data_IF_409858497753
#
_entry.id   IF_409858497753
#
_cell.length_a   1.000
_cell.length_b   1.000
_cell.length_c   1.000
_cell.angle_alpha   90.00
_cell.angle_beta   90.00
_cell.angle_gamma   90.00
#
_symmetry.space_group_name_H-M   'P 1'
#
loop_
_entity.id
_entity.type
_entity.pdbx_description
1 polymer ?
#
# COMPACT_ATOMS: atom_id res chain seq x y z
N UNK A 1 25.80 -40.61 -35.98
CA UNK A 1 25.34 -39.94 -35.07
C UNK A 1 25.35 -38.26 -35.09
N UNK A 2 25.04 -37.58 -34.38
CA UNK A 2 25.50 -36.29 -34.37
C UNK A 2 24.30 -35.85 -32.86
N UNK A 3 25.07 -35.37 -31.73
CA UNK A 3 24.62 -35.25 -30.73
C UNK A 3 23.68 -33.79 -30.55
N UNK A 4 22.68 -33.44 -30.25
CA UNK A 4 21.48 -32.78 -29.68
C UNK A 4 21.91 -31.68 -29.45
N UNK A 5 22.17 -30.13 -29.59
CA UNK A 5 22.04 -29.08 -28.73
C UNK A 5 20.99 -29.01 -27.74
N UNK A 6 21.23 -29.15 -26.24
CA UNK A 6 20.48 -29.13 -25.42
C UNK A 6 20.22 -27.60 -25.02
N UNK A 7 19.69 -27.29 -25.54
CA UNK A 7 18.87 -25.52 -25.15
C UNK A 7 18.93 -25.38 -23.88
N UNK A 8 19.63 -24.94 -23.19
CA UNK A 8 19.65 -25.21 -21.82
C UNK A 8 18.48 -24.01 -21.48
N UNK A 9 17.49 -23.99 -20.87
CA UNK A 9 16.02 -23.48 -20.51
C UNK A 9 16.79 -22.73 -19.37
N UNK A 10 17.46 -21.30 -19.14
CA UNK A 10 17.54 -20.97 -17.68
C UNK A 10 16.29 -21.62 -16.92
N UNK A 11 16.67 -22.30 -15.52
CA UNK A 11 15.49 -22.49 -14.85
C UNK A 11 14.83 -21.04 -14.48
N UNK A 12 13.66 -20.62 -13.74
CA UNK A 12 13.27 -19.59 -13.75
C UNK A 12 14.06 -18.97 -12.24
N UNK A 13 14.40 -20.05 -11.39
CA UNK A 13 15.14 -19.56 -10.13
C UNK A 13 16.74 -18.69 -10.74
N UNK A 14 17.55 -18.93 -11.73
CA UNK A 14 18.10 -18.45 -12.34
C UNK A 14 17.90 -16.94 -13.03
N UNK A 15 16.67 -16.56 -13.69
CA UNK A 15 16.25 -15.35 -13.92
C UNK A 15 15.15 -14.56 -12.79
N UNK A 16 14.86 -15.58 -11.60
CA UNK A 16 14.58 -14.79 -10.73
C UNK A 16 16.27 -14.03 -9.80
N UNK A 17 16.72 -14.84 -9.85
CA UNK A 17 18.26 -14.11 -9.39
C UNK A 17 18.63 -13.20 -10.32
N UNK A 18 18.97 -13.33 -11.73
CA UNK A 18 19.43 -12.24 -12.14
C UNK A 18 18.74 -11.27 -12.81
N UNK A 19 17.57 -10.98 -12.28
CA UNK A 19 16.87 -9.97 -12.71
C UNK A 19 16.49 -9.00 -11.32
N UNK A 20 16.89 -9.49 -9.78
CA UNK A 20 16.86 -8.63 -8.76
C UNK A 20 15.58 -8.74 -8.16
N UNK A 21 14.45 -10.05 -8.65
CA UNK A 21 13.19 -10.03 -8.02
C UNK A 21 13.43 -10.21 -6.88
N UNK A 22 12.61 -8.85 -6.09
CA UNK A 22 11.98 -9.10 -4.60
C UNK A 22 11.99 -10.29 -4.66
N UNK A 23 12.18 -10.79 -2.94
CA UNK A 23 11.96 -11.68 -2.15
C UNK A 23 9.95 -11.25 -2.02
N UNK A 24 9.04 -12.53 -2.82
CA UNK A 24 8.11 -12.20 -2.49
C UNK A 24 7.27 -12.51 -1.59
N UNK A 25 8.08 -13.12 -0.58
CA UNK A 25 8.32 -13.55 1.28
C UNK A 25 7.30 -12.09 1.36
N UNK A 26 8.68 -11.48 1.46
CA UNK A 26 9.16 -10.04 1.80
C UNK A 26 7.73 -8.96 1.34
N UNK A 27 7.26 -8.79 0.52
CA UNK A 27 6.69 -7.99 -0.68
C UNK A 27 5.08 -8.71 0.26
N UNK A 28 5.09 -9.73 0.26
CA UNK A 28 3.44 -10.32 1.02
C UNK A 28 3.70 -9.89 2.16
N UNK A 29 4.40 -10.07 3.20
CA UNK A 29 4.41 -9.79 4.64
C UNK A 29 4.42 -8.22 5.16
N UNK A 30 4.51 -7.65 4.24
CA UNK A 30 4.27 -5.92 3.72
C UNK A 30 2.95 -5.58 3.56
N UNK A 31 1.96 -6.90 2.77
CA UNK A 31 0.76 -6.38 2.21
C UNK A 31 0.02 -7.15 3.67
N UNK A 32 0.34 -8.16 4.00
CA UNK A 32 0.06 -8.70 5.43
C UNK A 32 -0.45 -7.79 6.76
N UNK A 33 1.04 -7.24 6.83
CA UNK A 33 1.11 -6.32 7.85
C UNK A 33 0.37 -5.33 7.84
N UNK A 34 -0.01 -4.34 6.49
CA UNK A 34 -0.68 -3.64 6.27
C UNK A 34 -2.17 -4.40 6.45
N UNK A 35 -3.00 -5.30 5.52
CA UNK A 35 -4.23 -5.54 5.95
C UNK A 35 -4.72 -5.95 7.13
N UNK A 36 -3.73 -6.50 8.24
CA UNK A 36 -4.19 -6.11 9.52
C UNK A 36 -3.75 -4.60 10.09
N UNK A 37 -3.24 -3.69 9.77
CA UNK A 37 -3.34 -2.49 9.90
C UNK A 37 -2.73 -2.25 11.37
N UNK A 38 -1.58 -3.13 10.95
CA UNK A 38 -0.10 -3.29 12.35
C UNK A 38 0.33 -2.47 11.55
N UNK A 39 0.66 -0.58 11.60
CA UNK A 39 1.82 0.16 11.16
C UNK A 39 2.84 0.19 12.35
N UNK A 40 3.03 -1.06 13.35
CA UNK A 40 4.54 -0.71 13.33
C UNK A 40 5.43 -1.57 12.55
N UNK A 41 4.45 -3.22 12.44
CA UNK A 41 4.92 -4.04 11.69
C UNK A 41 5.40 -4.04 10.52
N UNK A 42 4.69 -3.12 9.59
CA UNK A 42 5.04 -2.57 8.75
C UNK A 42 5.97 -1.44 8.39
N UNK A 43 6.37 -0.66 9.27
CA UNK A 43 7.56 0.29 9.30
C UNK A 43 9.04 -0.65 10.27
N UNK A 44 8.68 -1.93 11.21
CA UNK A 44 9.85 -2.70 10.69
C UNK A 44 10.36 -3.32 9.76
N UNK A 45 9.39 -3.73 8.81
CA UNK A 45 9.48 -4.92 7.30
C UNK A 45 10.31 -3.66 6.50
N UNK A 46 9.51 -2.21 6.20
CA UNK A 46 10.84 -1.47 5.70
C UNK A 46 11.73 -1.10 6.04
N UNK A 47 12.28 -1.28 7.56
CA UNK A 47 13.77 -1.07 8.04
C UNK A 47 14.49 -2.10 7.67
N UNK A 48 14.04 -3.59 7.88
CA UNK A 48 14.70 -4.57 7.06
C UNK A 48 15.16 -4.57 5.73
N UNK A 49 14.09 -4.27 4.64
CA UNK A 49 13.93 -3.74 3.81
C UNK A 49 15.41 -2.81 3.12
N UNK A 50 15.23 -1.71 3.94
CA UNK A 50 16.49 -0.58 3.72
C UNK A 50 17.55 -1.33 4.20
N UNK A 51 17.86 -2.22 5.41
CA UNK A 51 18.99 -2.77 5.93
C UNK A 51 19.66 -3.94 4.67
N UNK A 52 18.97 -4.09 3.99
CA UNK A 52 19.15 -5.48 2.49
C UNK A 52 19.42 -4.17 0.97
N UNK A 53 19.29 -3.01 0.98
CA UNK A 53 19.44 -2.15 0.03
C UNK A 53 18.55 -2.44 -0.98
N UNK A 54 17.20 -2.27 -0.64
CA UNK A 54 16.24 -2.73 -1.57
C UNK A 54 16.07 -1.71 -2.63
N UNK A 55 15.07 -2.07 -3.83
CA UNK A 55 15.06 -1.07 -4.51
C UNK A 55 13.31 -0.61 -4.29
N UNK A 56 13.33 0.42 -3.92
CA UNK A 56 11.97 0.87 -3.48
C UNK A 56 11.12 1.00 -4.21
N UNK A 57 10.76 1.14 -5.64
CA UNK A 57 10.47 0.84 -7.18
C UNK A 57 9.34 -0.64 -7.48
N UNK A 58 10.82 -1.34 -7.04
CA UNK A 58 10.65 -2.82 -7.09
C UNK A 58 9.90 -3.52 -6.05
N UNK A 59 10.07 -2.68 -4.92
CA UNK A 59 9.15 -3.32 -3.70
C UNK A 59 7.68 -2.95 -4.29
N UNK A 60 7.32 -1.75 -4.64
CA UNK A 60 6.23 -1.65 -4.83
C UNK A 60 5.67 -2.17 -5.88
N UNK A 61 6.39 -2.23 -6.98
CA UNK A 61 5.86 -3.48 -7.76
C UNK A 61 5.42 -4.38 -7.70
N UNK A 62 6.40 -5.18 -6.95
CA UNK A 62 5.75 -6.59 -6.23
C UNK A 62 4.78 -6.55 -5.58
N UNK A 63 4.26 -5.60 -4.96
CA UNK A 63 3.35 -5.37 -4.11
C UNK A 63 1.65 -5.50 -5.10
N UNK A 64 2.26 -4.76 -5.58
CA UNK A 64 1.03 -4.51 -6.29
C UNK A 64 0.88 -5.63 -7.71
N UNK A 65 1.83 -6.69 -7.81
CA UNK A 65 1.31 -7.34 -8.59
C UNK A 65 0.99 -8.78 -7.61
N UNK A 66 1.37 -8.86 -6.12
CA UNK A 66 0.59 -9.55 -5.50
C UNK A 66 -0.49 -9.10 -5.31
N UNK A 67 -1.06 -7.87 -5.11
CA UNK A 67 -2.06 -7.50 -4.92
C UNK A 67 -3.34 -7.86 -6.26
N UNK A 68 -2.26 -7.73 -7.02
CA UNK A 68 -3.43 -8.59 -8.67
C UNK A 68 -3.58 -9.56 -8.55
N UNK A 69 -2.93 -10.61 -7.91
CA UNK A 69 -3.22 -11.95 -7.86
C UNK A 69 -4.10 -11.91 -6.89
N UNK A 70 -4.00 -11.96 -5.64
CA UNK A 70 -5.04 -11.77 -5.17
C UNK A 70 -6.15 -11.35 -5.59
N UNK A 71 -6.95 -10.34 -6.43
CA UNK A 71 -7.98 -9.95 -6.88
C UNK A 71 -8.31 -11.39 -8.48
N UNK A 72 -7.36 -11.50 -8.70
CA UNK A 72 -7.81 -12.84 -9.48
C UNK A 72 -7.98 -14.06 -8.93
N UNK A 73 -7.60 -14.85 -8.02
CA UNK A 73 -7.64 -15.41 -6.79
C UNK A 73 -9.51 -15.21 -6.81
N UNK A 74 -9.86 -14.10 -6.51
CA UNK A 74 -11.22 -13.78 -6.10
C UNK A 74 -12.21 -14.14 -7.05
N UNK A 75 -11.62 -13.83 -8.25
CA UNK A 75 -12.63 -14.03 -9.22
C UNK A 75 -12.63 -15.62 -9.81
N UNK A 76 -11.36 -16.84 -10.08
CA UNK A 76 -11.15 -17.74 -9.99
C UNK A 76 -10.03 -18.45 -9.14
N UNK A 77 -10.45 -19.36 -8.25
CA UNK A 77 -9.47 -19.93 -7.47
C UNK A 77 -8.60 -20.64 -8.23
N UNK A 78 -8.45 -21.47 -9.78
CA UNK A 78 -7.72 -21.62 -10.13
C UNK A 78 -6.63 -20.88 -11.44
N UNK A 79 -6.49 -19.55 -10.75
CA UNK A 79 -5.70 -18.16 -11.51
C UNK A 79 -3.81 -18.28 -11.33
N UNK A 80 -3.46 -19.36 -9.81
CA UNK A 80 -2.25 -19.30 -9.58
C UNK A 80 -1.44 -20.50 -9.69
N UNK A 81 -0.58 -19.45 -10.93
CA UNK A 81 0.52 -20.84 -11.41
C UNK A 81 1.50 -21.47 -10.63
N UNK A 82 2.36 -22.85 -10.82
CA UNK A 82 3.29 -23.54 -9.96
C UNK A 82 4.66 -22.78 -9.49
N UNK A 83 4.45 -21.80 -9.58
CA UNK A 83 5.74 -20.76 -9.47
C UNK A 83 5.20 -19.69 -7.86
N UNK A 84 4.62 -20.16 -7.10
CA UNK A 84 3.84 -19.53 -6.45
C UNK A 84 4.28 -20.55 -5.27
N UNK A 85 4.13 -21.57 -4.98
CA UNK A 85 4.15 -22.83 -4.16
C UNK A 85 4.54 -22.35 -3.05
N UNK A 86 5.33 -21.38 -2.70
CA UNK A 86 6.06 -21.32 -1.31
C UNK A 86 5.16 -20.07 -0.89
N UNK A 87 4.08 -19.58 -1.31
CA UNK A 87 3.52 -18.42 -0.85
C UNK A 87 1.77 -18.62 -1.29
N UNK A 88 1.78 -19.59 -1.91
CA UNK A 88 0.18 -20.10 -2.36
C UNK A 88 -1.00 -19.73 -1.60
N UNK A 89 -0.59 -20.49 0.16
CA UNK A 89 -1.38 -20.53 0.79
C UNK A 89 -1.77 -18.95 1.95
N UNK A 90 -0.87 -19.04 2.12
CA UNK A 90 -0.89 -17.15 2.12
C UNK A 90 -1.97 -16.56 1.14
N UNK A 91 -1.49 -16.20 0.13
CA UNK A 91 -1.94 -16.06 -1.06
C UNK A 91 -3.67 -16.04 -0.87
N UNK A 92 -3.95 -17.44 -0.77
CA UNK A 92 -5.41 -17.86 -0.70
C UNK A 92 -6.05 -17.34 0.03
N UNK A 93 -5.36 -17.19 1.53
CA UNK A 93 -5.77 -16.90 2.79
C UNK A 93 -5.96 -15.09 2.81
N UNK A 94 -5.45 -14.18 1.84
CA UNK A 94 -5.74 -13.09 2.01
C UNK A 94 -7.11 -13.38 0.50
N UNK A 95 -7.08 -13.75 -0.18
CA UNK A 95 -8.16 -13.93 -1.02
C UNK A 95 -9.48 -13.99 -0.49
N UNK A 96 -9.52 -15.15 0.63
CA UNK A 96 -10.74 -15.19 1.18
C UNK A 96 -11.14 -14.47 2.43
N UNK A 97 -10.22 -13.77 3.02
CA UNK A 97 -10.41 -12.71 4.34
C UNK A 97 -11.04 -11.51 3.86
N UNK A 98 -10.08 -10.87 2.91
CA UNK A 98 -9.82 -9.33 2.26
C UNK A 98 -11.21 -8.87 1.32
N UNK A 99 -11.65 -8.31 1.69
CA UNK A 99 -12.77 -8.04 0.74
C UNK A 99 -12.42 -7.37 -0.80
N UNK A 100 -12.85 -7.62 -1.64
CA UNK A 100 -11.99 -7.23 -2.91
C UNK A 100 -12.00 -5.47 -3.27
N UNK A 101 -13.41 -4.60 -2.52
CA UNK A 101 -13.16 -3.48 -2.50
C UNK A 101 -11.93 -2.63 -2.53
N UNK A 102 -11.41 -3.41 -0.30
CA UNK A 102 -10.41 -2.94 0.03
C UNK A 102 -8.93 -3.80 -0.68
N UNK A 103 -9.34 -4.72 -1.48
CA UNK A 103 -7.58 -5.38 -2.10
C UNK A 103 -7.99 -4.18 -3.45
N UNK A 104 -8.61 -3.82 -3.81
CA UNK A 104 -8.97 -2.56 -4.64
C UNK A 104 -8.23 -1.19 -4.34
N UNK A 105 -8.45 -0.80 -2.99
CA UNK A 105 -7.94 0.63 -2.79
C UNK A 105 -6.64 0.12 -2.12
N UNK A 106 -6.48 -0.98 -1.63
CA UNK A 106 -4.87 -1.21 -1.63
C UNK A 106 -3.83 -0.57 -3.02
N UNK A 107 -4.36 -1.42 -3.88
CA UNK A 107 -4.09 -1.28 -5.35
C UNK A 107 -3.65 -0.32 -5.81
N UNK A 108 -4.70 0.81 -5.20
CA UNK A 108 -4.85 1.99 -6.32
C UNK A 108 -4.09 3.20 -5.32
N UNK A 109 -3.73 2.43 -3.84
CA UNK A 109 -2.81 3.98 -2.96
C UNK A 109 -1.58 3.46 -3.58
N UNK A 110 -0.99 2.28 -3.69
CA UNK A 110 0.21 1.87 -4.14
C UNK A 110 0.35 2.48 -5.21
N UNK A 111 -0.22 2.34 -6.26
CA UNK A 111 -0.52 2.47 -8.03
C UNK A 111 0.05 4.25 -8.19
N UNK A 112 -1.00 4.79 -6.97
CA UNK A 112 -0.89 6.29 -6.86
C UNK A 112 0.67 6.77 -6.23
N UNK A 113 1.17 5.64 -5.47
CA UNK A 113 2.43 6.15 -4.39
C UNK A 113 3.58 5.83 -5.14
N UNK A 114 3.49 4.88 -6.21
CA UNK A 114 4.99 4.58 -7.13
C UNK A 114 4.75 5.62 -8.38
N UNK A 115 3.60 5.81 -8.59
CA UNK A 115 3.79 7.36 -9.84
C UNK A 115 4.31 8.64 -8.92
N UNK A 116 3.84 8.49 -7.68
CA UNK A 116 4.25 10.29 -6.75
C UNK A 116 5.71 10.04 -6.25
N UNK A 117 6.76 8.49 -6.60
CA UNK A 117 7.73 8.21 -6.07
C UNK A 117 9.05 8.94 -6.33
N UNK A 118 8.73 9.08 -7.63
CA UNK A 118 9.90 9.75 -8.63
C UNK A 118 9.58 11.58 -7.90
N UNK A 119 9.23 12.08 -7.37
CA UNK A 119 8.82 13.58 -6.78
C UNK A 119 8.61 13.46 -5.25
N UNK A 120 8.93 12.68 -4.91
CA UNK A 120 9.65 12.31 -3.00
C UNK A 120 10.81 13.10 -2.66
N UNK A 121 11.01 13.44 -1.82
CA UNK A 121 12.69 14.12 -1.34
C UNK A 121 13.58 13.26 -1.58
N UNK A 122 12.94 11.78 -0.69
CA UNK A 122 13.58 10.62 -0.71
C UNK A 122 12.69 9.37 -1.22
N UNK A 123 13.20 8.42 -1.61
CA UNK A 123 12.63 7.58 -2.59
C UNK A 123 11.88 6.51 -0.98
N UNK A 124 12.90 5.99 -0.31
CA UNK A 124 12.05 5.58 1.28
C UNK A 124 11.16 6.23 1.56
N UNK A 125 11.27 8.00 2.07
CA UNK A 125 10.32 8.59 2.26
C UNK A 125 9.21 8.30 1.93
N UNK A 126 8.54 8.50 0.31
CA UNK A 126 7.56 7.95 -0.59
C UNK A 126 6.71 6.90 -0.38
N UNK A 127 7.81 5.50 -0.36
CA UNK A 127 7.40 3.94 0.39
C UNK A 127 6.52 4.30 1.68
N UNK A 128 6.81 4.96 2.73
CA UNK A 128 6.71 5.06 3.93
C UNK A 128 5.44 5.80 3.99
N UNK A 129 5.33 7.10 2.75
CA UNK A 129 4.31 7.87 3.30
C UNK A 129 2.99 6.77 2.12
N UNK A 130 3.51 5.95 1.48
CA UNK A 130 2.58 5.26 0.27
C UNK A 130 2.00 4.57 1.49
N UNK A 131 2.56 3.84 2.06
CA UNK A 131 2.11 2.77 3.34
C UNK A 131 1.66 3.19 4.24
N UNK A 132 1.91 4.00 4.92
CA UNK A 132 1.07 5.00 5.88
C UNK A 132 -0.41 5.50 5.27
N UNK A 133 -0.84 6.02 4.10
CA UNK A 133 -1.68 6.32 3.44
C UNK A 133 -2.72 5.27 3.25
N UNK A 134 -2.07 4.09 2.99
CA UNK A 134 -2.65 2.87 3.05
C UNK A 134 -3.61 2.63 3.98
N UNK A 135 -2.77 2.72 5.32
CA UNK A 135 -2.99 2.13 6.87
C UNK A 135 -3.88 3.55 7.21
N UNK A 136 -3.62 4.59 6.72
CA UNK A 136 -5.07 5.75 6.83
C UNK A 136 -6.24 5.54 6.43
N UNK A 137 -6.64 5.04 5.13
CA UNK A 137 -7.80 4.55 4.49
C UNK A 137 -7.73 3.23 5.23
N UNK A 138 -7.70 2.37 5.45
CA UNK A 138 -7.50 1.23 6.53
C UNK A 138 -9.29 0.78 6.89
N UNK A 139 -10.35 0.54 5.91
CA UNK A 139 -11.35 0.54 6.04
C UNK A 139 -12.32 0.27 7.60
N UNK A 140 -11.69 -0.77 8.25
CA UNK A 140 -11.95 -0.84 9.66
C UNK A 140 -11.00 -0.08 10.33
N UNK A 141 -10.29 0.06 10.26
CA UNK A 141 -9.09 1.01 11.55
C UNK A 141 -8.93 2.28 10.93
N UNK A 142 -9.26 3.40 10.34
CA UNK A 142 -8.77 4.72 10.06
C UNK A 142 -7.33 5.22 11.11
N UNK A 143 -6.30 5.76 11.37
CA UNK A 143 -6.02 6.36 12.08
C UNK A 143 -5.74 7.35 12.99
N UNK A 144 -5.94 7.40 14.18
CA UNK A 144 -6.97 8.66 14.85
C UNK A 144 -6.79 9.89 14.22
N UNK A 145 -8.12 10.73 14.03
CA UNK A 145 -7.55 11.75 13.41
C UNK A 145 -7.08 13.04 14.91
N UNK A 146 -6.48 13.75 14.43
CA UNK A 146 -6.17 14.93 15.34
C UNK A 146 -6.93 15.34 16.38
N UNK A 147 -7.38 15.49 16.94
CA UNK A 147 -8.73 16.01 18.02
C UNK A 147 -8.08 17.35 17.50
N UNK A 148 -8.84 17.89 16.60
CA UNK A 148 -8.98 19.69 16.42
C UNK A 148 -10.40 19.85 16.91
N UNK A 149 -9.82 20.67 18.24
CA UNK A 149 -11.00 21.02 18.81
C UNK A 149 -12.00 22.45 17.92
N UNK A 150 -13.10 21.51 17.75
CA UNK A 150 -13.97 22.19 17.31
C UNK A 150 -14.39 23.44 17.74
N UNK A 151 -13.37 24.72 17.49
CA UNK A 151 -13.75 26.10 17.42
C UNK A 151 -15.26 26.49 16.89
N UNK A 152 -16.18 26.81 17.42
CA UNK A 152 -17.63 26.62 17.34
C UNK A 152 -17.53 28.41 17.02
N UNK A 153 -16.85 28.55 15.39
CA UNK A 153 -17.72 29.94 14.98
C UNK A 153 -19.20 30.18 15.14
N UNK A 154 -19.68 30.02 16.02
CA UNK A 154 -21.20 31.25 16.24
C UNK A 154 -21.03 32.45 15.65
N UNK A 155 -22.03 32.13 14.37
CA UNK A 155 -21.96 33.93 14.08
C UNK A 155 -22.10 35.10 14.40
N UNK A 156 -21.22 35.76 15.26
CA UNK A 156 -22.13 36.85 15.85
C UNK A 156 -22.71 37.81 15.39
N UNK A 157 -24.18 37.70 15.61
CA UNK A 157 -25.03 39.09 14.94
C UNK A 157 -24.76 40.08 14.72
N UNK A 158 -25.43 40.81 13.81
CA UNK A 158 -24.14 42.19 14.39
C UNK A 158 -25.09 42.90 14.95
N UNK A 159 -24.90 43.98 16.31
CA UNK A 159 -25.01 44.40 17.01
C UNK A 159 -25.95 46.00 16.70
N UNK A 160 -27.34 45.80 16.58
CA UNK A 160 -28.05 47.02 15.78
C UNK A 160 -27.69 48.21 16.52
N UNK A 161 -26.48 49.41 15.52
CA UNK A 161 -26.04 50.72 16.47
C UNK A 161 -27.33 51.47 16.64
N UNK A 162 -28.00 51.72 18.10
CA UNK A 162 -28.71 52.70 18.36
C UNK A 162 -28.61 53.69 18.25
N UNK A 163 -29.52 54.60 17.09
CA UNK A 163 -29.37 56.34 16.28
C UNK A 163 -29.17 57.16 17.86
N UNK A 164 -27.83 57.86 18.15
CA UNK A 164 -28.38 59.10 18.66
C UNK A 164 -29.71 59.82 19.12
N UNK A 165 -30.20 60.04 20.19
CA UNK A 165 -30.97 60.43 20.84
C UNK A 165 -31.06 62.16 20.28
N UNK A 166 -31.63 62.66 19.27
CA UNK A 166 -31.55 64.03 18.87
C UNK A 166 -32.62 65.36 20.53
N UNK A 167 -31.75 65.71 20.73
CA UNK A 167 -32.03 66.53 22.07
C UNK A 167 -33.32 68.06 21.58
N UNK A 168 -33.95 68.42 22.53
CA UNK A 168 -35.13 69.30 21.97
C UNK A 168 -35.09 70.32 22.69
N UNK A 169 -35.87 71.56 22.86
CA UNK A 169 -34.94 72.85 22.60
C UNK A 169 -34.53 73.51 23.86
#
# INVERSE_FOLDING_TARGET
QRPMCIRDRPSTDAVSTMLGTLDDDQALSLIEAMIAANGERVMALVNDAAARGIEWEALLVEMLSLLHRVAMLQLSPSAIGADMATIEQRMRELARTVPPADVQLYYQTLLIGRKELPFAPDRRMGVEMTLLRALAFHPRKPLPEPETPRQSFAPVAPTAVMSPQQVPP
#
